data_IF_071639626684
#
_entry.id   IF_071639626684
#
_cell.length_a   1.000
_cell.length_b   1.000
_cell.length_c   1.000
_cell.angle_alpha   90.00
_cell.angle_beta   90.00
_cell.angle_gamma   90.00
#
_symmetry.space_group_name_H-M   'P 1'
#
loop_
_entity.id
_entity.type
_entity.pdbx_description
1 polymer ?
#
# COMPACT_ATOMS: atom_id res chain seq x y z
N UNK A 1 22.21 9.22 1.53
CA UNK A 1 21.56 9.45 3.23
C UNK A 1 22.38 7.61 3.70
N UNK A 2 21.90 7.56 4.89
CA UNK A 2 22.52 5.88 5.39
C UNK A 2 20.96 5.41 5.92
N UNK A 3 21.16 4.11 6.02
CA UNK A 3 19.61 3.67 6.33
C UNK A 3 18.43 4.49 7.46
N UNK A 4 19.80 4.66 8.71
CA UNK A 4 19.41 5.04 10.25
C UNK A 4 18.85 6.49 10.00
N UNK A 5 19.69 7.31 8.99
CA UNK A 5 18.61 8.83 8.33
C UNK A 5 17.87 8.50 7.49
N UNK A 6 17.51 7.88 6.92
CA UNK A 6 16.34 7.31 6.34
C UNK A 6 15.28 7.08 7.40
N UNK A 7 15.43 5.99 8.01
CA UNK A 7 14.73 5.49 9.03
C UNK A 7 14.17 6.49 10.00
N UNK A 8 14.79 7.73 10.40
CA UNK A 8 14.56 8.44 11.30
C UNK A 8 13.56 9.68 10.59
N UNK A 9 14.32 9.81 9.01
CA UNK A 9 13.02 10.82 8.37
C UNK A 9 11.77 9.96 8.32
N UNK A 10 11.84 9.23 8.15
CA UNK A 10 10.03 7.98 8.07
C UNK A 10 9.57 7.87 8.99
N UNK A 11 10.19 7.74 10.24
CA UNK A 11 9.67 8.29 11.13
C UNK A 11 9.21 9.23 12.17
N UNK A 12 9.84 10.01 11.60
CA UNK A 12 9.38 11.73 12.06
C UNK A 12 8.22 12.12 10.84
N UNK A 13 8.55 11.58 9.80
CA UNK A 13 7.57 12.21 8.32
C UNK A 13 5.84 11.69 8.91
N UNK A 14 5.69 10.40 9.50
CA UNK A 14 4.41 9.38 9.41
C UNK A 14 4.09 9.41 11.20
N UNK A 15 5.07 10.06 11.49
CA UNK A 15 4.75 10.18 13.51
C UNK A 15 4.52 9.06 13.95
N UNK A 16 5.55 7.38 13.77
CA UNK A 16 5.49 6.48 13.98
C UNK A 16 6.81 6.01 14.95
N UNK A 17 7.02 4.89 15.51
CA UNK A 17 7.87 4.52 15.94
C UNK A 17 9.25 4.36 15.17
N UNK A 18 10.58 4.41 15.64
CA UNK A 18 11.46 3.87 14.66
C UNK A 18 12.00 2.66 14.21
N UNK A 19 11.18 1.61 15.27
CA UNK A 19 11.41 0.06 15.29
C UNK A 19 10.07 -0.04 13.81
N UNK A 20 9.15 0.62 13.86
CA UNK A 20 7.72 0.07 12.21
C UNK A 20 8.69 1.35 11.66
N UNK A 21 9.28 2.32 11.41
CA UNK A 21 9.73 2.68 10.29
C UNK A 21 11.45 2.01 9.49
N UNK A 22 11.94 0.83 10.91
CA UNK A 22 12.84 0.42 10.36
C UNK A 22 12.17 -0.68 9.02
N UNK A 23 11.24 -1.38 9.82
CA UNK A 23 10.28 -2.62 9.03
C UNK A 23 10.43 -1.83 7.45
N UNK A 24 9.49 -0.87 7.14
CA UNK A 24 9.17 -0.01 6.36
C UNK A 24 10.08 0.01 4.92
N UNK A 25 11.57 0.39 5.88
CA UNK A 25 12.98 0.28 5.15
C UNK A 25 13.10 -1.18 4.50
N UNK A 26 13.23 -2.25 5.35
CA UNK A 26 13.24 -3.49 5.06
C UNK A 26 12.58 -4.25 4.39
N UNK A 27 11.61 -3.84 4.43
CA UNK A 27 9.99 -4.09 3.12
C UNK A 27 10.25 -3.41 2.05
N UNK A 28 10.91 -2.10 2.06
CA UNK A 28 11.00 -1.73 0.43
C UNK A 28 12.45 -2.56 0.37
N UNK A 29 13.92 -2.54 0.94
CA UNK A 29 14.86 -3.49 0.22
C UNK A 29 14.73 -4.93 -0.04
N UNK A 30 13.59 -5.40 0.97
CA UNK A 30 13.53 -7.19 0.09
C UNK A 30 12.29 -7.16 -0.41
N UNK A 31 11.00 -6.23 -0.73
CA UNK A 31 10.50 -5.99 -2.08
C UNK A 31 11.23 -5.53 -3.44
N UNK A 32 12.56 -5.09 -3.33
CA UNK A 32 12.93 -4.83 -4.60
C UNK A 32 13.04 -3.15 -5.33
N UNK A 33 12.12 -2.43 -3.98
CA UNK A 33 12.04 -0.82 -4.64
C UNK A 33 13.36 -0.11 -5.01
N UNK A 34 14.42 -0.76 -3.96
CA UNK A 34 16.11 0.14 -3.99
C UNK A 34 17.31 -0.76 -4.84
N UNK A 35 16.05 -1.83 -5.96
CA UNK A 35 17.03 -2.20 -6.87
C UNK A 35 17.61 -1.38 -8.19
N UNK A 36 16.64 -0.48 -8.59
CA UNK A 36 17.10 0.50 -9.78
C UNK A 36 17.28 1.87 -9.54
N UNK A 37 16.91 2.01 -7.97
CA UNK A 37 17.28 3.35 -7.45
C UNK A 37 17.43 2.86 -6.09
N UNK A 38 18.22 4.21 -5.54
CA UNK A 38 19.38 4.47 -4.24
C UNK A 38 18.36 4.51 -3.30
N UNK A 39 18.42 3.74 -1.99
CA UNK A 39 17.67 4.50 -1.17
C UNK A 39 17.40 5.74 -0.69
N UNK A 40 18.00 6.57 -1.06
CA UNK A 40 17.69 8.30 -0.89
C UNK A 40 16.68 8.34 -2.10
N UNK A 41 16.75 8.22 -3.46
CA UNK A 41 16.31 8.07 -4.49
C UNK A 41 14.79 7.95 -4.45
N UNK A 42 14.89 6.66 -3.92
CA UNK A 42 13.44 6.54 -3.49
C UNK A 42 12.38 6.50 -2.26
N UNK A 43 13.27 7.25 -1.06
CA UNK A 43 12.55 8.06 0.06
C UNK A 43 12.37 9.33 -0.71
N UNK A 44 13.02 10.33 -1.75
CA UNK A 44 12.58 11.45 -2.13
C UNK A 44 11.57 11.23 -3.34
N UNK A 45 12.06 10.19 -4.26
CA UNK A 45 11.00 10.43 -5.59
C UNK A 45 9.64 9.31 -5.94
N UNK A 46 9.71 8.79 -4.50
CA UNK A 46 8.49 7.60 -4.75
C UNK A 46 7.83 7.46 -3.11
N UNK A 47 8.62 7.37 -2.13
CA UNK A 47 7.92 7.02 -0.97
C UNK A 47 7.30 8.52 -0.05
N UNK A 48 8.38 9.48 -0.26
CA UNK A 48 7.13 10.74 0.38
C UNK A 48 6.40 11.59 -0.62
N UNK A 49 6.23 11.43 -1.79
CA UNK A 49 5.32 12.12 -2.70
C UNK A 49 4.31 11.48 -2.61
N UNK A 50 4.40 10.12 -2.42
CA UNK A 50 3.04 9.08 -2.31
C UNK A 50 2.49 8.98 -1.07
N UNK A 51 3.11 9.59 0.02
CA UNK A 51 2.36 9.53 1.54
C UNK A 51 1.43 10.57 1.60
N UNK A 52 0.32 10.49 1.71
CA UNK A 52 -0.73 11.36 2.07
C UNK A 52 -1.40 11.14 3.27
N UNK A 53 -1.65 12.65 3.88
CA UNK A 53 -2.33 12.05 5.38
C UNK A 53 -3.59 12.44 5.11
N UNK A 54 -4.26 11.28 5.71
CA UNK A 54 -5.68 11.41 5.92
C UNK A 54 -5.84 11.35 7.32
N UNK A 55 -7.40 12.49 7.92
CA UNK A 55 -7.77 12.60 9.04
C UNK A 55 -9.08 11.53 8.94
N UNK A 56 -9.95 10.96 10.00
CA UNK A 56 -11.01 10.39 10.14
C UNK A 56 -12.02 11.04 8.57
N UNK A 57 -12.01 12.26 8.56
CA UNK A 57 -13.11 12.84 7.52
C UNK A 57 -13.01 12.27 6.50
N UNK A 58 -11.43 12.30 5.90
CA UNK A 58 -10.97 11.62 4.37
C UNK A 58 -10.85 10.32 4.87
N UNK A 59 -10.63 9.91 5.51
CA UNK A 59 -10.69 8.20 5.51
C UNK A 59 -12.27 7.93 5.57
N UNK A 60 -12.75 8.21 6.32
CA UNK A 60 -14.65 8.09 6.40
C UNK A 60 -15.16 8.48 4.62
N UNK A 61 -14.81 9.20 4.57
CA UNK A 61 -15.15 9.92 2.70
C UNK A 61 -14.58 8.83 1.91
N UNK A 62 -13.29 8.25 1.80
CA UNK A 62 -12.50 7.21 1.22
C UNK A 62 -13.25 5.95 1.37
N UNK A 63 -13.76 5.52 2.57
CA UNK A 63 -14.25 4.28 2.77
C UNK A 63 -15.84 4.24 1.88
N UNK A 64 -16.32 5.52 2.58
CA UNK A 64 -17.89 5.17 1.72
C UNK A 64 -17.58 5.58 0.32
N UNK A 65 -16.38 6.04 -0.29
CA UNK A 65 -16.32 6.37 -1.52
C UNK A 65 -16.24 4.63 -2.31
N UNK A 66 -15.14 4.15 -1.78
CA UNK A 66 -14.67 2.69 -1.97
C UNK A 66 -16.22 1.64 -2.23
N UNK A 67 -17.23 1.85 -1.04
CA UNK A 67 -18.17 1.08 -0.81
C UNK A 67 -19.28 1.26 -2.00
N UNK A 68 -19.26 2.83 -2.87
CA UNK A 68 -20.13 3.40 -3.35
C UNK A 68 -19.25 2.14 -5.21
N UNK A 69 -18.32 2.56 -5.16
CA UNK A 69 -18.00 1.60 -6.88
C UNK A 69 -18.63 -0.19 -6.51
N UNK A 70 -18.34 -0.63 -5.46
CA UNK A 70 -18.89 -1.92 -5.42
C UNK A 70 -20.52 -1.99 -5.38
N UNK A 71 -21.02 -0.90 -5.54
CA UNK A 71 -22.69 -0.88 -5.92
C UNK A 71 -22.71 -0.89 -7.53
N UNK A 72 -21.91 -0.18 -7.96
CA UNK A 72 -22.09 -0.33 -9.35
C UNK A 72 -21.04 -1.69 -10.08
N UNK A 73 -20.14 -1.87 -9.52
CA UNK A 73 -19.66 -3.10 -9.98
C UNK A 73 -20.53 -4.58 -9.78
N UNK A 74 -21.36 -4.41 -8.87
CA UNK A 74 -22.65 -5.54 -8.78
C UNK A 74 -23.85 -5.48 -9.91
N UNK A 75 -23.55 -4.93 -11.10
CA UNK A 75 -24.11 -5.23 -12.32
C UNK A 75 -24.06 -6.69 -12.56
N UNK A 76 -24.90 -7.49 -12.21
CA UNK A 76 -24.92 -9.06 -12.41
C UNK A 76 -24.38 -8.97 -13.88
N UNK A 77 -23.44 -9.80 -14.43
CA UNK A 77 -22.95 -10.21 -15.62
C UNK A 77 -23.99 -11.65 -15.80
N UNK A 78 -24.62 -11.36 -16.08
CA UNK A 78 -26.00 -12.57 -16.46
C UNK A 78 -25.57 -12.84 -17.66
N UNK A 79 -24.59 -13.84 -17.14
CA UNK A 79 -24.24 -14.67 -18.43
C UNK A 79 -23.03 -15.24 -18.92
N UNK A 80 -22.43 -16.36 -18.79
CA UNK A 80 -21.61 -17.03 -19.19
C UNK A 80 -19.65 -17.08 -19.44
N UNK A 81 -19.43 -18.11 -18.20
CA UNK A 81 -18.25 -18.69 -18.54
C UNK A 81 -17.17 -18.15 -17.78
N UNK A 82 -16.88 -18.24 -16.21
CA UNK A 82 -15.90 -18.05 -15.33
C UNK A 82 -15.78 -19.33 -14.64
N UNK A 83 -16.05 -20.61 -15.29
CA UNK A 83 -15.92 -21.63 -14.53
C UNK A 83 -14.46 -22.42 -15.21
N UNK A 84 -13.54 -21.43 -15.73
CA UNK A 84 -12.47 -22.32 -16.06
C UNK A 84 -10.81 -21.66 -15.75
N UNK A 85 -10.87 -20.62 -14.84
CA UNK A 85 -9.83 -19.70 -15.00
C UNK A 85 -9.03 -20.04 -13.19
N UNK A 86 -10.00 -20.63 -12.26
CA UNK A 86 -9.14 -20.37 -10.89
C UNK A 86 -9.39 -22.18 -10.80
N UNK A 87 -8.32 -23.16 -11.15
CA UNK A 87 -8.44 -24.44 -10.75
C UNK A 87 -7.54 -23.70 -9.44
N UNK A 88 -8.11 -23.97 -8.48
CA UNK A 88 -7.03 -23.64 -6.93
C UNK A 88 -8.18 -23.49 -5.93
N UNK A 89 -8.46 -24.99 -5.48
CA UNK A 89 -9.27 -25.31 -4.40
C UNK A 89 -8.80 -23.94 -2.76
N UNK A 90 -9.75 -23.24 -2.80
CA UNK A 90 -9.70 -22.42 -1.25
C UNK A 90 -10.95 -22.61 -0.34
N UNK A 91 -10.72 -24.13 0.46
CA UNK A 91 -11.73 -24.43 1.19
C UNK A 91 -11.76 -23.40 2.26
N UNK A 92 -12.16 -22.58 2.76
CA UNK A 92 -12.77 -22.38 4.11
C UNK A 92 -13.23 -22.79 4.70
N UNK A 93 -12.52 -23.03 6.04
CA UNK A 93 -12.99 -23.83 7.13
C UNK A 93 -13.45 -22.19 8.18
#
# INVERSE_FOLDING_TARGET
MSITQVTSKIAHTLGIPEGDATKIVEKAIAGGECTKFTLEQWLEERFLPNCVHIDEEGYTQMCINALKILDRAAQPIMGVAASERFGGNIKLI
#
